data_IF_900069363791
#
_entry.id   IF_900069363791
#
_cell.length_a   1.000
_cell.length_b   1.000
_cell.length_c   1.000
_cell.angle_alpha   90.00
_cell.angle_beta   90.00
_cell.angle_gamma   90.00
#
_symmetry.space_group_name_H-M   'P 1'
#
loop_
_entity.id
_entity.type
_entity.pdbx_description
1 polymer ?
#
# COMPACT_ATOMS: atom_id res chain seq x y z
N UNK A 1 18.83 -2.86 -20.19
CA UNK A 1 17.70 -3.34 -19.63
C UNK A 1 16.60 -3.26 -19.93
N UNK A 2 15.50 -3.01 -21.11
CA UNK A 2 14.08 -3.41 -21.21
C UNK A 2 13.75 -4.59 -21.89
N UNK A 3 14.43 -5.47 -22.30
CA UNK A 3 14.56 -6.49 -22.51
C UNK A 3 14.53 -7.55 -21.58
N UNK A 4 16.02 -7.32 -20.49
CA UNK A 4 15.60 -7.46 -19.06
C UNK A 4 14.55 -8.04 -17.93
N UNK A 5 13.60 -6.46 -17.80
CA UNK A 5 12.65 -6.58 -17.71
C UNK A 5 11.48 -6.80 -18.39
N UNK A 6 11.24 -6.99 -19.10
CA UNK A 6 10.37 -7.93 -20.10
C UNK A 6 10.47 -9.55 -19.88
N UNK A 7 11.41 -9.83 -20.18
CA UNK A 7 12.08 -11.20 -19.58
C UNK A 7 11.46 -11.87 -18.22
N UNK A 8 11.86 -11.14 -17.21
CA UNK A 8 11.65 -10.74 -15.61
C UNK A 8 9.95 -10.74 -15.40
N UNK A 9 9.05 -10.13 -16.52
CA UNK A 9 7.72 -9.60 -16.79
C UNK A 9 7.44 -11.26 -17.32
N UNK A 10 7.64 -11.71 -17.73
CA UNK A 10 7.22 -12.88 -18.66
C UNK A 10 7.51 -14.52 -17.93
N UNK A 11 8.46 -14.16 -16.85
CA UNK A 11 8.73 -15.31 -15.74
C UNK A 11 7.67 -14.96 -14.72
N UNK A 12 7.33 -14.36 -14.31
CA UNK A 12 6.23 -13.74 -13.35
C UNK A 12 5.36 -13.80 -13.63
N UNK A 13 5.08 -13.58 -15.09
CA UNK A 13 3.33 -14.00 -15.39
C UNK A 13 3.39 -15.71 -15.13
N UNK A 14 4.24 -16.36 -15.81
CA UNK A 14 4.36 -18.26 -15.69
C UNK A 14 4.20 -18.63 -14.54
N UNK A 15 5.02 -17.85 -13.43
CA UNK A 15 4.59 -18.51 -12.25
C UNK A 15 3.52 -18.51 -11.50
N UNK A 16 3.09 -16.90 -12.03
CA UNK A 16 1.49 -16.36 -11.67
C UNK A 16 0.76 -17.35 -12.28
N UNK A 17 0.67 -18.01 -13.67
CA UNK A 17 0.13 -18.40 -14.19
C UNK A 17 0.08 -20.17 -13.63
N UNK A 18 1.06 -20.59 -12.95
CA UNK A 18 1.08 -21.80 -12.64
C UNK A 18 1.08 -21.95 -10.98
N UNK A 19 0.71 -20.86 -10.38
CA UNK A 19 0.67 -20.78 -8.96
C UNK A 19 -1.15 -20.64 -9.08
N UNK A 20 -1.90 -21.43 -7.91
CA UNK A 20 -3.12 -21.65 -7.43
C UNK A 20 -3.63 -20.32 -6.96
N UNK A 21 -3.09 -19.54 -6.07
CA UNK A 21 -3.01 -18.21 -5.21
C UNK A 21 -1.69 -17.76 -5.20
N UNK A 22 -1.57 -16.15 -5.73
CA UNK A 22 -0.29 -15.54 -4.98
C UNK A 22 -0.96 -14.51 -4.02
N UNK A 23 -0.69 -14.12 -2.31
CA UNK A 23 -1.16 -13.36 -1.78
C UNK A 23 -0.01 -11.81 -1.83
N UNK A 24 0.04 -11.02 -1.81
CA UNK A 24 0.53 -9.70 -1.78
C UNK A 24 0.36 -8.64 -0.92
N UNK A 25 1.01 -8.30 -0.07
CA UNK A 25 0.56 -7.22 1.00
C UNK A 25 1.64 -5.97 0.97
N UNK A 26 1.16 -4.79 0.50
CA UNK A 26 1.33 -3.83 -0.18
C UNK A 26 1.02 -2.65 0.38
N UNK A 27 1.87 -1.72 0.56
CA UNK A 27 1.27 -0.62 1.14
C UNK A 27 1.17 0.79 -0.36
N UNK A 28 1.76 0.15 -1.71
CA UNK A 28 1.38 0.79 -2.65
C UNK A 28 0.12 0.31 -3.31
N UNK A 29 -0.80 1.81 -3.42
CA UNK A 29 -2.24 1.41 -4.40
C UNK A 29 -1.91 0.87 -5.63
N UNK A 30 -1.12 1.96 -6.64
CA UNK A 30 -0.90 1.33 -7.60
C UNK A 30 -0.34 0.28 -8.43
N UNK A 31 0.72 -0.61 -7.29
CA UNK A 31 0.92 -1.80 -7.31
C UNK A 31 -0.27 -2.93 -7.77
N UNK A 32 -1.60 -2.44 -6.16
CA UNK A 32 -2.44 -3.54 -6.26
C UNK A 32 -3.32 -3.18 -7.64
N UNK A 33 -3.52 -2.19 -8.14
CA UNK A 33 -4.41 -2.00 -9.32
C UNK A 33 -3.64 -2.36 -10.61
N UNK A 34 -2.10 -2.60 -10.46
CA UNK A 34 -1.70 -3.21 -11.80
C UNK A 34 -1.12 -4.48 -12.02
N UNK A 35 -1.14 -5.42 -10.64
CA UNK A 35 -0.88 -6.48 -10.64
C UNK A 35 -2.01 -7.59 -10.36
N UNK A 36 -2.88 -6.99 -9.34
CA UNK A 36 -3.81 -8.12 -8.87
C UNK A 36 -5.17 -7.75 -9.68
N UNK A 37 -5.60 -9.68 -9.07
CA UNK A 37 -6.92 -9.43 -10.08
C UNK A 37 -8.20 -9.37 -8.82
N UNK A 38 -7.87 -9.41 -7.58
CA UNK A 38 -8.72 -9.49 -6.65
C UNK A 38 -7.82 -8.56 -5.28
N UNK A 39 -8.38 -7.26 -4.51
CA UNK A 39 -8.12 -6.99 -3.83
C UNK A 39 -9.23 -6.91 -2.70
N UNK A 40 -8.15 -6.99 -1.22
CA UNK A 40 -8.92 -7.18 0.31
C UNK A 40 -8.53 -6.37 1.00
N UNK A 41 -9.07 -4.71 1.19
CA UNK A 41 -8.77 -4.14 2.29
C UNK A 41 -9.08 -4.34 4.39
N UNK A 42 -8.07 -3.97 4.53
CA UNK A 42 -7.62 -4.64 6.02
C UNK A 42 -7.70 -3.44 6.57
N UNK A 43 -8.79 -3.16 8.16
CA UNK A 43 -8.67 -1.73 8.44
C UNK A 43 -8.65 -2.26 10.09
N UNK A 44 -7.45 -2.21 10.88
CA UNK A 44 -7.73 -2.52 12.63
C UNK A 44 -7.91 -3.91 12.96
N UNK A 45 -7.09 -4.73 12.22
CA UNK A 45 -7.60 -6.20 11.90
C UNK A 45 -8.90 -6.56 11.49
N UNK A 46 -10.29 -5.53 10.89
CA UNK A 46 -11.22 -5.79 10.40
C UNK A 46 -10.80 -5.77 8.89
N UNK A 47 -11.55 -6.95 7.92
CA UNK A 47 -12.03 -7.05 7.02
C UNK A 47 -13.23 -5.34 6.20
N UNK A 48 -12.76 -3.98 5.66
CA UNK A 48 -13.43 -2.97 5.62
C UNK A 48 -14.31 -3.36 3.94
N UNK A 49 -13.41 -4.16 3.10
CA UNK A 49 -13.90 -4.16 1.71
C UNK A 49 -12.99 -5.23 1.01
N UNK A 50 -13.62 -6.42 0.18
CA UNK A 50 -13.17 -7.06 -0.61
C UNK A 50 -13.60 -6.72 -1.91
N UNK A 51 -12.88 -7.23 -3.07
CA UNK A 51 -13.76 -7.08 -4.65
C UNK A 51 -12.21 -6.70 -5.24
N UNK A 52 -13.46 -6.56 -6.95
CA UNK A 52 -12.08 -5.80 -7.62
C UNK A 52 -10.93 -4.68 -7.24
N UNK A 53 -9.59 -4.59 -7.70
CA UNK A 53 -8.95 -3.54 -7.16
C UNK A 53 -9.05 -2.08 -7.64
N UNK A 54 -9.61 -2.20 -8.42
CA UNK A 54 -10.58 -0.58 -8.76
C UNK A 54 -11.20 -0.14 -7.54
N UNK A 55 -12.38 -0.88 -7.10
CA UNK A 55 -13.16 -1.18 -6.32
C UNK A 55 -12.81 -0.32 -5.21
N UNK A 56 -11.86 -1.61 -4.49
CA UNK A 56 -11.51 -1.44 -3.42
C UNK A 56 -10.21 -0.28 -3.19
N UNK A 57 -9.76 0.30 -4.58
CA UNK A 57 -8.62 1.24 -4.15
C UNK A 57 -9.18 2.67 -3.83
N UNK A 58 -10.31 2.55 -4.53
CA UNK A 58 -11.58 3.83 -5.06
C UNK A 58 -11.91 4.37 -3.42
N UNK A 59 -12.47 3.26 -2.87
CA UNK A 59 -13.26 3.03 -1.81
C UNK A 59 -12.06 3.68 -0.43
N UNK A 60 -10.67 2.66 -0.61
CA UNK A 60 -9.54 3.02 0.38
C UNK A 60 -9.32 4.85 0.03
N UNK A 61 -9.06 5.15 -1.21
CA UNK A 61 -9.00 6.65 -1.23
C UNK A 61 -9.56 7.39 -0.81
N UNK A 62 -10.97 7.42 -1.07
CA UNK A 62 -11.53 7.96 -0.21
C UNK A 62 -11.63 8.15 1.42
N UNK A 63 -11.68 6.86 1.95
CA UNK A 63 -11.78 6.97 3.12
C UNK A 63 -10.47 7.72 3.81
N UNK A 64 -9.25 7.48 3.28
CA UNK A 64 -7.95 8.93 3.44
C UNK A 64 -8.06 10.08 3.48
N UNK A 65 -9.26 10.44 2.26
CA UNK A 65 -9.34 11.57 2.04
C UNK A 65 -10.24 12.30 3.15
N UNK A 66 -10.98 11.43 3.75
CA UNK A 66 -12.58 11.63 4.66
C UNK A 66 -11.19 11.44 6.20
N UNK A 67 -10.23 11.32 5.83
CA UNK A 67 -9.14 11.14 7.90
C UNK A 67 -8.78 12.49 7.67
N UNK A 68 -9.23 13.46 8.88
CA UNK A 68 -8.65 14.46 8.91
C UNK A 68 -7.05 13.99 9.08
N UNK A 69 -6.05 14.75 8.25
CA UNK A 69 -5.25 14.64 8.77
C UNK A 69 -4.37 15.34 10.03
N UNK A 70 -4.27 14.87 10.81
CA UNK A 70 -3.89 14.97 12.11
C UNK A 70 -2.31 14.74 12.15
N UNK A 71 -1.95 16.13 11.56
CA UNK A 71 -0.51 16.86 11.49
C UNK A 71 -0.71 16.95 13.00
N UNK A 72 -0.22 16.33 14.07
CA UNK A 72 0.77 17.09 15.29
C UNK A 72 1.78 17.65 14.57
N UNK A 73 1.35 18.81 14.78
CA UNK A 73 2.72 20.09 15.12
C UNK A 73 2.97 19.79 16.22
N UNK A 74 4.27 18.83 16.61
CA UNK A 74 4.64 18.20 17.97
C UNK A 74 5.40 20.16 17.68
N UNK A 75 4.70 20.96 18.72
CA UNK A 75 5.49 21.85 19.40
C UNK A 75 6.58 21.31 19.92
N UNK A 76 7.58 21.20 19.87
CA UNK A 76 8.94 20.90 21.00
C UNK A 76 8.78 21.98 21.19
N UNK A 77 8.23 22.68 22.84
CA UNK A 77 8.94 23.68 23.57
C UNK A 77 10.37 23.40 23.90
N UNK A 78 11.07 24.58 23.28
CA UNK A 78 12.10 24.64 23.73
C UNK A 78 13.32 23.76 24.97
N UNK A 79 13.76 22.73 24.72
CA UNK A 79 14.37 22.18 25.67
C UNK A 79 15.52 22.71 25.25
N UNK A 80 16.02 24.33 26.24
CA UNK A 80 17.30 24.77 26.62
C UNK A 80 18.49 23.58 26.92
N UNK A 81 19.53 23.46 26.45
CA UNK A 81 20.75 22.77 26.81
C UNK A 81 21.32 23.43 27.79
N UNK A 82 21.02 23.16 29.43
CA UNK A 82 21.44 23.87 30.26
C UNK A 82 23.45 22.92 30.47
N UNK A 83 24.07 23.23 29.53
CA UNK A 83 25.85 22.88 30.13
C UNK A 83 25.94 23.97 31.08
N UNK A 84 26.02 22.95 31.89
CA UNK A 84 26.37 23.08 33.18
C UNK A 84 27.88 23.14 32.90
N UNK A 85 28.71 23.53 34.06
CA UNK A 85 29.87 24.59 34.06
C UNK A 85 31.07 23.15 34.48
#
# INVERSE_FOLDING_TARGET
DLEFNERAARKMQEIVSQAKMILVVTHQVDFVQKYCNRALWLDQGSLRASGSPDEVVSAYKAFIAEMPKTTKVINLSETRPQVGI
#
